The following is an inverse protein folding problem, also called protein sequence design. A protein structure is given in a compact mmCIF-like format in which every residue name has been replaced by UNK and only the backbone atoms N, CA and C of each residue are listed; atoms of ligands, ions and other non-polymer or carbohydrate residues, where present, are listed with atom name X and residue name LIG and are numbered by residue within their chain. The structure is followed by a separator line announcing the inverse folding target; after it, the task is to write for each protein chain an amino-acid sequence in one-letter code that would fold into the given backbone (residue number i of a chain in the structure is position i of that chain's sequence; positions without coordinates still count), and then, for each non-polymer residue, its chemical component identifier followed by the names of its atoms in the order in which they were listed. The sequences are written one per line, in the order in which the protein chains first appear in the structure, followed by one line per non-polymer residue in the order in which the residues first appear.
data_IF_124427893065
#
_entry.id   IF_124427893065
#
_cell.length_a   1.000
_cell.length_b   1.000
_cell.length_c   1.000
_cell.angle_alpha   90.00
_cell.angle_beta   90.00
_cell.angle_gamma   90.00
#
_symmetry.space_group_name_H-M   'P 1'
#
loop_
_entity.id
_entity.type
_entity.pdbx_description
1 polymer ?
#
# COMPACT_ATOMS: atom_id res chain seq x y z
N UNK A 1 -1.84 -18.65 15.59
CA UNK A 1 -0.49 -18.38 15.51
C UNK A 1 -0.78 -18.12 13.92
N UNK A 2 -1.31 -19.22 12.98
CA UNK A 2 -1.60 -19.40 11.64
C UNK A 2 -2.74 -18.41 11.34
N UNK A 3 -3.61 -18.54 11.59
CA UNK A 3 -5.15 -17.85 11.74
C UNK A 3 -4.64 -16.81 11.94
N UNK A 4 -4.16 -16.15 12.70
CA UNK A 4 -3.32 -14.40 13.18
C UNK A 4 -2.85 -13.92 12.02
N UNK A 5 -1.92 -14.60 11.78
CA UNK A 5 -1.09 -14.17 10.93
C UNK A 5 -2.03 -14.03 9.15
N UNK A 6 -2.69 -14.52 8.64
CA UNK A 6 -3.26 -14.65 7.79
C UNK A 6 -4.18 -13.53 7.49
N UNK A 7 -5.11 -13.48 9.00
CA UNK A 7 -5.90 -12.21 9.16
C UNK A 7 -5.09 -10.66 9.06
N UNK A 8 -4.02 -10.79 9.62
CA UNK A 8 -3.15 -9.70 9.15
C UNK A 8 -2.70 -9.34 7.78
N UNK A 9 -2.44 -10.15 7.32
CA UNK A 9 -1.90 -9.93 5.22
C UNK A 9 -3.24 -10.05 4.88
N UNK A 10 -4.23 -9.99 4.78
CA UNK A 10 -5.64 -9.88 4.58
C UNK A 10 -5.73 -8.04 5.17
N UNK A 11 -5.55 -7.90 6.19
CA UNK A 11 -5.83 -6.59 6.74
C UNK A 11 -4.49 -5.74 6.19
N UNK A 12 -3.46 -5.95 5.76
CA UNK A 12 -2.60 -5.12 4.48
C UNK A 12 -3.21 -5.08 3.59
N UNK A 13 -3.70 -6.27 2.71
CA UNK A 13 -3.83 -6.37 1.42
C UNK A 13 -5.19 -5.03 1.47
N UNK A 14 -6.26 -5.33 2.74
CA UNK A 14 -7.49 -4.26 2.04
C UNK A 14 -7.08 -2.98 2.33
N UNK A 15 -5.87 -2.39 3.11
CA UNK A 15 -5.57 -0.71 3.00
C UNK A 15 -4.79 -0.75 2.07
N UNK A 16 -3.91 -1.45 1.24
CA UNK A 16 -3.67 -1.51 -0.18
C UNK A 16 -4.41 -1.39 -0.78
N UNK A 17 -5.73 -2.15 -1.43
CA UNK A 17 -6.68 -2.02 -2.05
C UNK A 17 -7.43 -0.65 -1.52
N UNK A 18 -7.38 -0.26 -0.78
CA UNK A 18 -8.14 1.21 -0.58
C UNK A 18 -6.87 2.21 -0.90
N UNK A 19 -6.09 2.57 -0.89
CA UNK A 19 -4.75 3.12 -1.59
C UNK A 19 -5.42 3.24 -2.82
N UNK A 20 -4.98 2.02 -3.23
CA UNK A 20 -5.48 2.43 -4.93
C UNK A 20 -6.71 2.40 -5.12
N UNK A 21 -7.82 2.08 -4.48
CA UNK A 21 -9.01 2.86 -4.79
C UNK A 21 -8.85 4.63 -4.99
N UNK A 22 -8.52 5.08 -3.96
CA UNK A 22 -8.23 6.55 -3.44
C UNK A 22 -7.29 7.21 -4.68
N UNK A 23 -6.30 6.19 -4.89
CA UNK A 23 -4.92 6.79 -5.73
C UNK A 23 -5.55 6.91 -7.51
N UNK A 24 -6.20 5.73 -7.67
CA UNK A 24 -6.69 4.85 -8.97
C UNK A 24 -7.61 6.37 -9.78
N UNK A 25 -8.20 6.73 -9.15
CA UNK A 25 -9.51 7.44 -9.59
C UNK A 25 -8.65 9.40 -10.12
N UNK A 26 -7.84 9.03 -11.53
CA UNK A 26 -7.29 10.20 -11.61
C UNK A 26 -8.51 11.44 -12.48
N UNK A 27 -9.71 11.29 -12.20
CA UNK A 27 -10.29 12.23 -12.73
C UNK A 27 -10.68 13.39 -11.02
N UNK A 28 -10.30 13.07 -9.70
CA UNK A 28 -10.42 13.37 -8.76
C UNK A 28 -9.28 13.78 -8.24
N UNK A 29 -9.02 14.85 -7.25
CA UNK A 29 -8.13 15.16 -6.43
C UNK A 29 -7.84 13.77 -5.62
N UNK A 30 -6.36 14.10 -5.20
CA UNK A 30 -5.62 12.77 -4.67
C UNK A 30 -6.37 12.95 -3.04
N UNK A 31 -6.52 12.27 -2.15
CA UNK A 31 -7.11 12.57 -1.00
C UNK A 31 -5.46 12.01 -0.50
N UNK A 32 -4.49 12.69 -0.18
CA UNK A 32 -3.10 12.41 0.23
C UNK A 32 -3.42 12.13 2.35
N UNK A 33 -4.21 12.35 2.45
CA UNK A 33 -4.44 12.53 3.81
C UNK A 33 -4.81 10.63 4.29
N UNK A 34 -6.01 10.35 3.45
CA UNK A 34 -6.64 8.86 3.64
C UNK A 34 -5.43 7.75 3.19
N UNK A 35 -4.82 8.66 1.82
CA UNK A 35 -3.58 7.36 1.44
C UNK A 35 -2.54 7.11 2.45
N UNK A 36 -2.17 8.15 3.06
CA UNK A 36 -0.97 8.23 3.74
C UNK A 36 -1.81 7.72 5.21
N UNK A 37 -2.80 7.66 5.56
CA UNK A 37 -3.28 6.67 6.74
C UNK A 37 -3.13 5.38 6.65
N UNK A 38 -3.84 4.95 5.25
CA UNK A 38 -4.10 3.38 4.86
C UNK A 38 -2.16 3.04 4.79
N UNK A 39 -1.38 3.50 3.89
CA UNK A 39 -0.27 3.38 4.09
C UNK A 39 0.39 3.41 5.53
N UNK A 40 0.07 4.14 6.18
CA UNK A 40 1.00 4.22 7.97
C UNK A 40 0.39 2.68 8.41
N UNK A 41 -0.99 2.16 8.35
CA UNK A 41 -1.74 1.10 8.93
C UNK A 41 -1.26 0.04 8.25
N UNK A 42 -1.44 -0.11 7.24
CA UNK A 42 -0.27 -1.28 6.30
C UNK A 42 0.76 -1.42 6.85
N UNK A 43 1.74 -0.48 7.14
CA UNK A 43 2.72 -0.96 7.35
C UNK A 43 3.31 -1.25 8.79
N UNK A 44 2.82 -0.57 9.59
CA UNK A 44 2.06 -1.07 11.21
C UNK A 44 1.52 -2.23 11.53
N UNK A 45 0.64 -2.68 10.57
CA UNK A 45 0.43 -4.04 10.44
C UNK A 45 1.56 -5.02 9.92
N UNK A 46 2.37 -4.88 9.52
CA UNK A 46 3.64 -5.61 9.00
C UNK A 46 4.50 -5.69 9.79
N UNK A 47 4.14 -4.93 10.79
CA UNK A 47 5.27 -4.82 12.53
C UNK A 47 4.34 -5.76 13.20
N UNK A 48 3.04 -6.21 12.97
CA UNK A 48 2.70 -7.70 13.80
C UNK A 48 3.15 -9.06 13.67
N UNK A 49 3.63 -9.29 13.02
CA UNK A 49 4.10 -10.62 12.33
C UNK A 49 5.61 -10.48 11.66
N UNK A 50 6.18 -12.08 12.29
CA UNK A 50 7.76 -12.03 11.66
C UNK A 50 7.25 -12.25 9.65
N UNK A 51 7.93 -11.66 9.20
CA UNK A 51 8.22 -11.43 7.61
C UNK A 51 9.31 -12.26 7.25
N UNK A 52 8.73 -12.57 5.79
CA UNK A 52 9.53 -13.57 5.41
C UNK A 52 10.50 -13.00 4.26
N UNK A 53 11.77 -13.42 3.99
CA UNK A 53 12.49 -11.98 3.04
C UNK A 53 11.60 -11.58 2.06
N UNK A 54 10.97 -12.18 1.47
CA UNK A 54 9.83 -11.72 0.49
C UNK A 54 8.89 -10.40 1.05
N UNK A 55 8.47 -11.07 1.99
CA UNK A 55 7.35 -9.66 2.54
C UNK A 55 8.45 -8.54 2.79
N UNK A 56 9.41 -8.56 3.69
CA UNK A 56 10.59 -7.30 3.81
C UNK A 56 10.65 -6.39 2.64
N UNK A 57 10.90 -7.48 1.17
CA UNK A 57 11.19 -7.05 -0.09
C UNK A 57 9.79 -5.86 -0.07
N UNK A 58 8.93 -6.43 -0.12
CA UNK A 58 7.24 -5.66 0.06
C UNK A 58 7.20 -4.66 0.69
N UNK A 59 7.33 -5.03 1.91
CA UNK A 59 7.15 -3.42 2.54
C UNK A 59 8.28 -2.80 2.36
N UNK A 60 9.28 -3.12 2.46
CA UNK A 60 10.66 -1.97 1.63
C UNK A 60 9.97 -1.13 0.28
N UNK A 61 9.52 -1.99 -0.18
CA UNK A 61 9.15 -1.57 -1.72
C UNK A 61 7.92 -0.34 -1.33
N UNK A 62 6.87 -0.96 -0.89
CA UNK A 62 5.69 0.11 -0.23
C UNK A 62 6.16 1.06 0.20
N UNK A 63 7.60 1.19 1.14
CA UNK A 63 7.59 2.46 2.19
C UNK A 63 8.10 3.41 1.08
N UNK A 64 8.94 2.77 -0.12
CA UNK A 64 9.37 3.93 -1.25
C UNK A 64 8.16 4.49 -2.41
N UNK A 65 7.12 3.62 -2.04
CA UNK A 65 6.05 4.41 -2.95
C UNK A 65 5.51 5.76 -2.25
N UNK A 66 5.56 5.07 -0.29
CA UNK A 66 5.12 6.03 0.42
C UNK A 66 5.15 7.51 0.28
N UNK A 67 6.75 7.04 0.37
CA UNK A 67 7.71 8.52 0.33
C UNK A 67 6.75 9.85 -1.24
N UNK A 68 6.65 8.84 -2.24
CA UNK A 68 6.55 9.58 -3.77
C UNK A 68 5.01 10.02 -3.48
N UNK A 69 4.08 9.89 -2.47
CA UNK A 69 3.09 10.12 -2.73
C UNK A 69 2.58 11.55 -2.75
N UNK A 70 3.65 12.23 -2.04
CA UNK A 70 3.54 13.36 -2.40
C UNK A 70 3.66 14.69 -3.99
N UNK A 71 4.20 13.47 -4.50
CA UNK A 71 4.45 13.91 -6.07
C UNK A 71 3.52 13.60 -6.77
N UNK A 72 2.43 12.79 -6.47
CA UNK A 72 1.43 12.39 -7.51
C UNK A 72 0.77 13.51 -8.41
N UNK A 73 1.37 14.48 -8.30
CA UNK A 73 0.10 15.51 -9.21
C UNK A 73 0.02 15.20 -10.67
N UNK A 74 0.84 14.32 -11.01
CA UNK A 74 0.52 14.09 -12.71
C UNK A 74 -0.42 13.17 -13.25
N UNK A 75 -1.26 12.95 -13.61
CA UNK A 75 -2.61 11.67 -14.05
C UNK A 75 -1.71 10.31 -13.88
N UNK A 76 -0.54 10.93 -15.16
CA UNK A 76 0.03 9.02 -15.55
C UNK A 76 1.12 8.20 -14.69
N UNK A 77 1.59 9.77 -13.58
CA UNK A 77 2.52 9.01 -12.90
C UNK A 77 1.58 8.45 -11.65
N UNK A 78 0.00 9.28 -11.05
CA UNK A 78 -0.06 8.45 -10.44
C UNK A 78 -1.25 7.45 -10.37
N UNK A 79 -1.38 6.87 -11.95
CA UNK A 79 -1.74 5.83 -12.18
C UNK A 79 -0.69 4.88 -12.08
N UNK A 80 0.14 5.36 -12.57
CA UNK A 80 1.36 3.68 -12.40
C UNK A 80 1.79 3.86 -11.48
N UNK A 81 1.31 4.69 -10.13
CA UNK A 81 1.97 4.44 -8.56
C UNK A 81 0.92 3.75 -8.26
N UNK A 82 -0.07 3.74 -8.51
CA UNK A 82 -1.34 3.13 -7.88
C UNK A 82 -1.07 1.52 -8.04
N UNK A 83 -0.77 1.17 -9.57
CA UNK A 83 -0.55 -0.18 -10.39
C UNK A 83 1.01 -1.02 -9.59
N UNK A 84 2.01 0.43 -9.40
CA UNK A 84 2.65 -0.52 -8.09
C UNK A 84 2.62 -0.78 -6.99
N UNK A 85 1.24 -0.49 -6.19
CA UNK A 85 1.08 -0.54 -5.12
C UNK A 85 -0.22 -1.77 -4.97
N UNK A 86 -0.81 -1.66 -6.36
CA UNK A 86 -1.71 -2.96 -6.62
C UNK A 86 -0.80 -4.52 -6.62
N UNK A 87 0.30 -4.17 -7.70
CA UNK A 87 1.13 -5.44 -8.13
C UNK A 87 1.63 -5.77 -6.44
N UNK A 88 2.01 -4.74 -5.41
CA UNK A 88 2.68 -4.91 -3.90
C UNK A 88 1.74 -5.88 -3.47
N UNK A 89 -0.01 -5.35 -3.35
CA UNK A 89 -0.68 -6.26 -2.73
C UNK A 89 -1.23 -7.58 -3.72
N UNK A 90 -0.19 -7.64 -4.54
CA UNK A 90 -1.62 -9.26 -5.14
C UNK A 90 0.07 -10.04 -5.10
N UNK A 91 1.35 -9.85 -4.86
CA UNK A 91 2.35 -9.96 -4.65
C UNK A 91 2.03 -10.48 -2.57
N UNK A 92 1.85 -9.94 -2.25
CA UNK A 92 1.53 -10.39 -0.89
C UNK A 92 0.44 -11.51 -1.09
#
# INVERSE_FOLDING_TARGET
MKKDRQFILNSIKMDLYRVVTAAGDIGKEIPLDSIQIFLNHADKDFGKIDLTPHEKELRSHLKNLAAKVGSLNNPNGRLRWAEDVLTTRCRL
#
